data_IF_690747034137
#
_entry.id   IF_690747034137
#
_cell.length_a   1.000
_cell.length_b   1.000
_cell.length_c   1.000
_cell.angle_alpha   90.00
_cell.angle_beta   90.00
_cell.angle_gamma   90.00
#
_symmetry.space_group_name_H-M   'P 1'
#
loop_
_entity.id
_entity.type
_entity.pdbx_description
1 polymer ?
#
# COMPACT_ATOMS: atom_id res chain seq x y z
N UNK A 1 5.30 -8.21 -29.44
CA UNK A 1 4.42 -8.23 -28.16
C UNK A 1 5.17 -7.05 -27.29
N UNK A 2 4.88 -6.29 -27.02
CA UNK A 2 5.47 -5.19 -26.03
C UNK A 2 5.22 -5.90 -24.71
N UNK A 3 6.17 -6.29 -23.70
CA UNK A 3 6.34 -6.87 -22.61
C UNK A 3 6.01 -5.87 -21.65
N UNK A 4 4.84 -6.24 -20.82
CA UNK A 4 4.34 -4.98 -19.98
C UNK A 4 5.20 -5.65 -18.93
N UNK A 5 5.49 -4.00 -18.30
CA UNK A 5 7.40 -4.06 -17.30
C UNK A 5 6.46 -4.62 -15.85
N UNK A 6 7.72 -5.15 -15.40
CA UNK A 6 7.14 -5.82 -14.03
C UNK A 6 7.74 -4.97 -13.25
N UNK A 7 6.54 -4.52 -11.89
CA UNK A 7 6.88 -3.80 -11.41
C UNK A 7 7.21 -4.46 -10.04
N UNK A 8 6.56 -5.70 -9.56
CA UNK A 8 7.26 -6.65 -8.11
C UNK A 8 7.04 -8.00 -8.88
N UNK A 9 8.42 -8.75 -8.64
CA UNK A 9 8.71 -10.48 -8.78
C UNK A 9 8.95 -11.18 -7.23
N UNK A 10 8.32 -11.83 -6.96
CA UNK A 10 8.68 -12.83 -5.82
C UNK A 10 8.66 -14.25 -6.16
N UNK A 11 9.87 -14.45 -5.48
CA UNK A 11 9.89 -15.77 -5.54
C UNK A 11 10.08 -16.78 -4.32
N UNK A 12 9.91 -18.04 -4.27
CA UNK A 12 10.23 -19.16 -3.26
C UNK A 12 10.03 -18.43 -2.18
N UNK A 13 9.31 -17.42 -1.69
CA UNK A 13 9.40 -16.04 -0.78
C UNK A 13 8.44 -17.13 0.90
N UNK A 14 9.00 -16.85 1.08
CA UNK A 14 9.03 -17.45 3.00
C UNK A 14 9.29 -16.61 4.05
N UNK A 15 8.26 -16.67 5.31
CA UNK A 15 8.57 -15.69 6.20
C UNK A 15 7.98 -16.58 7.10
N UNK A 16 8.79 -16.97 8.72
CA UNK A 16 8.73 -17.65 9.81
C UNK A 16 8.82 -16.70 11.08
N UNK A 17 7.90 -16.59 11.97
CA UNK A 17 8.20 -15.87 13.25
C UNK A 17 8.34 -17.17 14.45
N UNK A 18 9.31 -16.72 15.29
CA UNK A 18 9.13 -17.27 16.03
C UNK A 18 8.53 -17.37 17.38
N UNK A 19 7.61 -18.21 17.90
CA UNK A 19 6.61 -17.80 18.80
C UNK A 19 6.63 -18.90 20.11
N UNK A 20 6.68 -18.56 21.26
CA UNK A 20 6.97 -19.33 22.50
C UNK A 20 7.44 -20.66 22.06
N UNK A 21 8.70 -20.38 21.94
CA UNK A 21 9.33 -22.23 21.40
C UNK A 21 8.77 -22.64 20.28
N UNK A 22 7.62 -22.21 19.40
CA UNK A 22 7.44 -22.67 18.25
C UNK A 22 8.16 -21.46 17.26
N UNK A 23 7.31 -22.36 16.09
CA UNK A 23 7.44 -21.25 14.76
C UNK A 23 6.43 -21.02 13.89
N UNK A 24 5.89 -19.86 14.02
CA UNK A 24 4.66 -19.87 12.83
C UNK A 24 4.93 -19.40 11.71
N UNK A 25 4.78 -19.88 10.41
CA UNK A 25 4.84 -19.87 8.70
C UNK A 25 3.94 -18.38 8.27
N UNK A 26 4.32 -17.60 8.78
CA UNK A 26 3.29 -16.37 7.64
C UNK A 26 3.04 -16.28 6.69
N UNK A 27 4.44 -16.39 5.61
CA UNK A 27 4.17 -17.09 4.48
C UNK A 27 5.14 -18.29 3.76
N UNK A 28 4.34 -18.90 3.18
CA UNK A 28 5.06 -20.08 2.54
C UNK A 28 4.91 -20.00 1.46
N UNK A 29 6.25 -20.71 0.65
CA UNK A 29 6.37 -20.81 -0.48
C UNK A 29 5.44 -19.58 -2.29
N UNK A 30 6.14 -18.51 -2.14
CA UNK A 30 4.86 -17.65 -2.43
C UNK A 30 6.14 -17.08 -3.78
N UNK A 31 5.33 -17.57 -4.81
CA UNK A 31 5.79 -16.93 -6.12
C UNK A 31 4.62 -16.40 -7.19
N UNK A 32 4.87 -14.66 -7.24
CA UNK A 32 4.02 -13.89 -7.55
C UNK A 32 4.68 -12.80 -8.67
N UNK A 33 4.06 -12.26 -9.63
CA UNK A 33 4.18 -11.58 -10.44
C UNK A 33 3.29 -9.96 -10.48
N UNK A 34 3.67 -8.92 -10.41
CA UNK A 34 2.53 -7.55 -10.24
C UNK A 34 3.16 -6.46 -11.50
N UNK A 35 2.40 -6.76 -12.31
CA UNK A 35 3.01 -5.78 -13.51
C UNK A 35 2.94 -4.18 -13.00
N UNK A 36 3.58 -3.28 -14.31
CA UNK A 36 3.07 -2.00 -13.63
C UNK A 36 1.92 -1.51 -14.12
N UNK A 37 1.55 -1.07 -13.76
CA UNK A 37 -0.06 0.02 -13.37
C UNK A 37 -1.11 -1.16 -13.30
N UNK A 38 -0.77 -2.47 -12.86
CA UNK A 38 -1.75 -3.01 -12.19
C UNK A 38 -2.33 -3.07 -10.94
N UNK A 39 -3.38 -3.16 -10.77
CA UNK A 39 -4.42 -3.14 -9.49
C UNK A 39 -5.23 -4.30 -9.01
N UNK A 40 -4.33 -4.73 -8.10
CA UNK A 40 -4.47 -6.17 -7.64
C UNK A 40 -4.91 -6.18 -6.15
N UNK A 41 -5.95 -7.14 -5.46
CA UNK A 41 -6.53 -7.28 -4.70
C UNK A 41 -5.71 -8.58 -4.13
N UNK A 42 -5.12 -8.64 -2.98
CA UNK A 42 -4.77 -9.77 -2.08
C UNK A 42 -5.53 -10.03 -0.66
N UNK A 43 -7.06 -11.13 -1.21
CA UNK A 43 -7.97 -11.69 -0.01
C UNK A 43 -7.72 -12.94 0.47
N UNK A 44 -8.30 -12.81 1.65
CA UNK A 44 -8.02 -14.05 2.55
C UNK A 44 -8.63 -13.87 3.99
N UNK A 45 -8.46 -15.15 4.57
CA UNK A 45 -9.39 -14.49 6.23
C UNK A 45 -7.97 -14.02 7.10
N UNK A 46 -8.53 -13.58 7.94
CA UNK A 46 -7.42 -13.31 9.13
C UNK A 46 -7.28 -13.84 9.79
N UNK A 47 -5.86 -13.87 9.89
CA UNK A 47 -4.02 -14.60 10.12
C UNK A 47 -4.07 -15.39 8.84
N UNK A 48 -4.38 -15.56 7.67
CA UNK A 48 -3.70 -15.84 6.38
C UNK A 48 -2.42 -15.62 5.52
N UNK A 49 -1.89 -14.42 6.31
CA UNK A 49 -0.49 -13.67 5.72
C UNK A 49 -0.80 -13.00 5.32
N UNK A 50 -1.86 -11.90 5.00
CA UNK A 50 -1.61 -10.66 4.11
C UNK A 50 -1.06 -9.46 4.13
N UNK A 51 -0.99 -9.31 5.81
CA UNK A 51 -0.16 -7.78 6.01
C UNK A 51 1.05 -8.68 6.29
N UNK A 52 1.56 -9.51 6.37
CA UNK A 52 3.10 -10.38 6.29
C UNK A 52 3.67 -10.00 4.88
N UNK A 53 2.70 -10.77 4.16
CA UNK A 53 2.99 -10.57 2.57
C UNK A 53 3.18 -9.22 2.19
N UNK A 54 2.31 -8.22 2.37
CA UNK A 54 2.58 -6.37 2.51
C UNK A 54 3.91 -5.80 2.78
N UNK A 55 3.74 -6.45 4.38
CA UNK A 55 4.70 -5.75 4.43
C UNK A 55 6.54 -6.63 4.41
N UNK A 56 6.49 -7.49 3.63
CA UNK A 56 7.68 -8.21 3.17
C UNK A 56 7.59 -7.31 1.57
N UNK A 57 7.06 -6.63 0.74
CA UNK A 57 6.77 -5.97 -0.70
C UNK A 57 7.00 -4.64 -0.20
N UNK A 58 6.69 -4.27 0.67
CA UNK A 58 7.11 -2.87 1.57
C UNK A 58 8.63 -2.57 1.87
N UNK A 59 9.59 -4.25 2.03
CA UNK A 59 10.61 -4.01 2.51
C UNK A 59 10.47 -3.70 4.21
N UNK A 60 9.73 -3.49 4.29
CA UNK A 60 9.35 -3.14 5.91
C UNK A 60 9.64 -4.21 6.95
N UNK A 61 9.41 -5.74 6.40
CA UNK A 61 9.62 -6.89 6.80
C UNK A 61 11.05 -7.47 5.82
N UNK A 62 12.14 -8.50 6.32
CA UNK A 62 12.39 -9.09 5.68
C UNK A 62 12.48 -10.99 5.16
N UNK A 63 12.45 -11.08 3.97
CA UNK A 63 12.34 -13.04 4.01
C UNK A 63 12.85 -13.72 4.92
N UNK A 64 12.56 -14.68 5.61
CA UNK A 64 13.12 -15.80 6.32
C UNK A 64 14.09 -17.28 4.73
N UNK A 65 13.50 -16.82 3.46
CA UNK A 65 13.81 -17.29 2.77
C UNK A 65 13.29 -16.45 1.26
N UNK A 66 13.76 -17.06 0.06
CA UNK A 66 12.94 -16.38 -1.37
C UNK A 66 13.78 -15.21 -1.46
N UNK A 67 13.45 -14.56 -2.64
CA UNK A 67 13.63 -13.04 -3.12
C UNK A 67 12.01 -12.40 -3.33
N UNK A 68 12.51 -10.68 -3.38
CA UNK A 68 11.51 -10.23 -3.84
C UNK A 68 12.43 -9.13 -4.35
N UNK A 69 11.81 -8.87 -5.72
CA UNK A 69 12.86 -7.54 -6.68
C UNK A 69 11.48 -6.77 -6.87
N UNK A 70 11.89 -5.67 -6.86
CA UNK A 70 11.02 -4.35 -7.21
C UNK A 70 11.77 -3.54 -8.58
N UNK A 71 11.03 -3.86 -9.58
CA UNK A 71 11.64 -3.49 -10.75
C UNK A 71 13.28 -4.36 -10.97
N UNK A 72 14.11 -3.90 -10.95
CA UNK A 72 15.45 -3.93 -11.59
C UNK A 72 16.50 -4.22 -9.57
N UNK A 73 15.47 -3.98 -8.73
CA UNK A 73 16.30 -3.71 -7.79
C UNK A 73 15.84 -5.13 -6.59
N UNK A 74 16.47 -5.96 -6.03
CA UNK A 74 17.05 -6.65 -5.56
C UNK A 74 16.47 -5.98 -3.92
N UNK A 75 15.74 -6.34 -2.98
CA UNK A 75 15.23 -5.89 -1.63
C UNK A 75 16.50 -6.32 -1.11
N UNK A 76 15.94 -8.08 -0.80
CA UNK A 76 17.05 -8.22 -0.06
C UNK A 76 18.52 -8.36 -0.52
N UNK A 77 19.11 -7.54 -1.40
CA UNK A 77 20.62 -6.93 -1.15
C UNK A 77 20.59 -5.40 -0.53
N UNK A 78 19.60 -5.28 -0.41
CA UNK A 78 19.65 -3.61 0.36
C UNK A 78 20.13 -3.55 1.86
N UNK A 79 21.06 -2.43 2.70
CA UNK A 79 21.12 -2.63 3.94
C UNK A 79 19.77 -2.05 4.38
N UNK A 80 18.95 -1.93 5.65
CA UNK A 80 18.49 -1.30 6.38
C UNK A 80 18.23 -0.13 5.92
N UNK A 81 19.14 1.05 5.50
CA UNK A 81 18.60 2.21 5.38
C UNK A 81 18.58 2.00 3.82
N UNK A 82 19.23 1.52 3.20
CA UNK A 82 18.73 1.54 1.72
C UNK A 82 17.39 0.92 1.57
N UNK A 83 16.83 0.26 2.54
CA UNK A 83 15.67 -0.18 2.52
C UNK A 83 14.63 0.75 2.79
N UNK A 84 15.25 1.41 3.73
CA UNK A 84 14.47 2.90 4.28
C UNK A 84 14.45 3.92 2.79
N UNK A 85 15.47 3.97 2.32
CA UNK A 85 15.26 5.26 1.11
C UNK A 85 14.89 4.72 -0.44
N UNK A 86 14.96 3.29 -0.16
CA UNK A 86 13.92 2.73 -1.48
C UNK A 86 12.69 2.90 -1.17
N UNK A 87 12.29 2.53 0.21
CA UNK A 87 10.36 2.66 0.19
C UNK A 87 10.66 3.67 0.19
N UNK A 88 10.77 5.05 0.78
CA UNK A 88 10.66 6.46 0.34
C UNK A 88 10.25 7.24 -0.52
N UNK A 89 11.16 6.66 -1.26
CA UNK A 89 10.86 6.71 -2.84
C UNK A 89 10.24 6.01 -4.04
N UNK A 90 9.83 5.08 -3.61
CA UNK A 90 9.15 3.88 -4.60
C UNK A 90 7.78 3.81 -4.02
N UNK A 91 7.71 3.92 -2.72
CA UNK A 91 6.74 2.88 -2.08
C UNK A 91 5.92 3.90 -1.10
N UNK A 92 4.38 3.80 -1.70
CA UNK A 92 3.13 4.87 -0.78
C UNK A 92 2.86 3.53 0.16
N UNK A 93 2.56 3.83 1.74
CA UNK A 93 1.98 3.16 2.38
C UNK A 93 0.90 3.37 2.71
N UNK A 94 -0.88 2.88 3.22
CA UNK A 94 -1.94 2.63 3.46
C UNK A 94 -2.36 1.99 4.23
N UNK A 95 -2.85 2.25 5.66
CA UNK A 95 -2.74 1.26 6.94
C UNK A 95 -4.29 0.93 7.24
N UNK A 96 -4.74 0.04 8.10
CA UNK A 96 -6.21 0.16 8.86
C UNK A 96 -6.22 0.84 9.08
N UNK A 97 -5.09 1.64 10.57
CA UNK A 97 -5.91 2.69 11.45
C UNK A 97 -4.68 3.73 11.25
N UNK A 98 -4.98 4.28 9.85
CA UNK A 98 -4.12 5.38 9.44
C UNK A 98 -2.70 5.75 9.52
N UNK A 99 -2.57 5.58 10.76
CA UNK A 99 -1.07 5.53 11.21
C UNK A 99 -1.05 7.11 11.27
N UNK A 100 -1.60 8.32 11.60
CA UNK A 100 -1.43 9.37 11.45
C UNK A 100 -0.41 9.97 13.02
N UNK A 101 0.28 10.74 12.83
CA UNK A 101 1.10 11.13 13.77
C UNK A 101 0.27 12.13 15.25
N UNK A 102 -0.28 11.83 16.19
CA UNK A 102 -1.22 13.05 16.89
C UNK A 102 -0.82 14.42 17.27
N UNK A 103 0.40 14.19 16.97
CA UNK A 103 0.80 15.71 17.59
C UNK A 103 1.16 16.60 16.72
N UNK A 104 0.99 15.97 15.09
CA UNK A 104 1.44 16.78 13.95
C UNK A 104 -0.03 17.43 13.53
N UNK A 105 0.17 18.62 12.70
CA UNK A 105 -1.20 18.62 11.75
C UNK A 105 -1.38 17.39 10.83
N UNK A 106 -2.49 17.95 9.85
CA UNK A 106 -2.73 17.12 8.81
C UNK A 106 -1.75 17.02 7.66
N UNK A 107 -1.50 18.35 7.71
CA UNK A 107 -0.47 19.11 6.56
C UNK A 107 1.25 18.75 7.11
N UNK A 108 1.05 18.20 7.85
CA UNK A 108 2.85 18.07 8.67
C UNK A 108 2.81 16.46 8.43
N UNK A 109 1.80 16.02 8.78
CA UNK A 109 1.76 14.34 8.34
C UNK A 109 1.99 14.53 6.65
N UNK A 110 1.34 14.83 5.84
CA UNK A 110 1.71 14.91 5.04
C UNK A 110 3.02 15.19 4.03
N UNK A 111 3.57 16.33 4.71
CA UNK A 111 4.54 16.75 4.57
C UNK A 111 6.33 15.68 4.80
N UNK A 112 5.94 14.72 5.96
CA UNK A 112 6.74 13.71 6.70
C UNK A 112 7.55 13.05 5.43
N UNK A 113 7.08 12.31 4.88
CA UNK A 113 7.61 11.50 3.95
C UNK A 113 8.62 12.31 3.23
N UNK A 114 8.21 13.63 2.69
CA UNK A 114 8.84 14.48 1.86
C UNK A 114 10.13 15.22 2.71
N UNK A 115 10.22 14.92 3.85
CA UNK A 115 11.29 15.91 4.82
C UNK A 115 12.22 14.36 5.17
N UNK A 116 11.74 13.32 5.18
CA UNK A 116 12.49 11.97 5.58
C UNK A 116 12.61 12.04 4.00
N UNK A 117 12.54 12.01 3.20
CA UNK A 117 13.02 11.45 1.65
C UNK A 117 13.95 12.96 1.12
N UNK A 118 13.66 14.03 1.52
CA UNK A 118 14.52 15.07 1.06
C UNK A 118 14.70 15.60 -0.17
N UNK A 119 14.01 15.25 -1.16
CA UNK A 119 14.04 15.19 -2.38
C UNK A 119 13.28 16.71 -3.00
N UNK A 120 12.64 16.87 -2.12
CA UNK A 120 11.83 18.41 -2.66
C UNK A 120 11.95 18.95 -1.69
N UNK A 121 12.48 20.69 -2.06
CA UNK A 121 12.96 21.41 -1.56
C UNK A 121 11.93 21.99 -0.65
N UNK A 122 12.73 22.23 0.87
CA UNK A 122 11.75 22.62 1.91
C UNK A 122 10.48 23.71 1.87
N UNK A 123 11.13 24.54 1.08
CA UNK A 123 9.73 25.72 0.41
C UNK A 123 8.93 25.41 -0.30
N UNK A 124 8.98 24.04 -1.14
CA UNK A 124 7.93 23.25 -1.47
C UNK A 124 6.15 22.37 -1.28
N UNK A 125 7.33 22.05 0.01
CA UNK A 125 6.82 20.79 0.86
C UNK A 125 5.51 20.92 0.78
N UNK A 126 5.29 22.09 1.84
CA UNK A 126 4.08 22.82 1.99
C UNK A 126 2.91 22.65 1.02
N UNK A 127 3.09 23.66 -0.49
CA UNK A 127 2.17 23.57 -1.24
C UNK A 127 2.00 22.42 -1.61
N UNK A 128 3.33 21.50 -1.64
CA UNK A 128 2.68 20.35 -2.27
C UNK A 128 1.33 19.18 -1.34
N UNK A 129 1.86 19.44 -0.56
CA UNK A 129 1.31 19.18 0.61
C UNK A 129 -0.94 19.45 0.26
N UNK A 130 -0.11 21.05 0.26
CA UNK A 130 -2.15 20.76 0.24
C UNK A 130 -2.66 20.72 -1.30
N UNK A 131 -2.07 20.69 -1.86
CA UNK A 131 -2.78 20.04 -3.29
C UNK A 131 -2.87 18.61 -3.68
N UNK A 132 -1.71 17.81 -2.51
CA UNK A 132 -2.55 16.31 -2.48
C UNK A 132 -3.82 16.01 -1.39
N UNK A 133 -3.75 17.39 -0.76
CA UNK A 133 -4.67 17.46 0.73
C UNK A 133 -6.17 17.69 -0.22
N UNK A 134 -5.85 18.57 -1.20
CA UNK A 134 -7.29 19.28 -1.70
C UNK A 134 -7.73 18.16 -2.65
N UNK A 135 -6.95 17.19 -3.59
CA UNK A 135 -6.63 16.15 -4.48
C UNK A 135 -7.43 15.16 -3.75
N UNK A 136 -7.54 14.86 -2.56
CA UNK A 136 -8.20 13.61 -1.34
C UNK A 136 -9.50 14.33 -1.35
N UNK A 137 -9.73 15.59 -1.24
CA UNK A 137 -10.90 16.35 -0.90
C UNK A 137 -10.91 16.80 0.73
N UNK A 138 -9.58 17.16 1.14
CA UNK A 138 -9.83 17.44 2.35
C UNK A 138 -8.90 18.44 2.70
N UNK A 139 -8.55 19.53 1.90
CA UNK A 139 -7.74 20.57 2.05
C UNK A 139 -8.04 21.71 3.21
N UNK A 140 -9.09 21.74 3.52
CA UNK A 140 -9.85 22.50 4.68
C UNK A 140 -9.29 22.09 5.52
N UNK A 141 -9.13 21.31 5.81
CA UNK A 141 -8.52 20.32 7.14
C UNK A 141 -7.15 20.63 7.57
N UNK A 142 -6.45 20.57 6.65
CA UNK A 142 -4.77 20.99 6.91
C UNK A 142 -4.00 21.29 7.87
N UNK A 143 -4.57 22.41 8.66
CA UNK A 143 -4.13 22.90 10.24
C UNK A 143 -4.67 22.15 10.91
N UNK A 144 -5.54 21.38 11.22
CA UNK A 144 -6.28 20.01 12.14
C UNK A 144 -5.24 19.43 12.49
N UNK A 145 -5.59 18.88 13.69
CA UNK A 145 -5.01 17.64 14.74
C UNK A 145 -5.55 15.97 14.38
N UNK A 146 -5.33 15.26 13.95
CA UNK A 146 -6.16 13.80 13.92
C UNK A 146 -6.74 13.50 13.79
N UNK A 147 -6.58 13.85 15.45
CA UNK A 147 -8.03 13.51 16.10
C UNK A 147 -9.30 14.64 16.32
N UNK A 148 -9.57 15.23 15.07
CA UNK A 148 -10.27 16.01 15.62
C UNK A 148 -11.43 15.68 13.85
N UNK A 149 -10.26 14.61 13.17
CA UNK A 149 -10.91 14.43 11.93
C UNK A 149 -12.15 13.06 12.23
N UNK A 150 -12.88 13.34 11.16
CA UNK A 150 -14.12 11.67 10.83
C UNK A 150 -12.52 10.59 10.75
N UNK A 151 -13.13 9.50 10.55
CA UNK A 151 -12.29 8.48 10.01
C UNK A 151 -11.92 8.04 8.59
N UNK A 152 -12.76 8.77 7.85
CA UNK A 152 -12.88 8.69 6.06
C UNK A 152 -12.23 10.42 5.95
N UNK A 153 -11.81 11.33 7.19
CA UNK A 153 -10.62 12.02 6.35
C UNK A 153 -9.61 11.68 6.91
N UNK A 154 -9.44 11.31 7.92
CA UNK A 154 -8.35 10.33 8.44
C UNK A 154 -7.73 9.43 7.36
N UNK A 155 -8.36 8.90 7.02
CA UNK A 155 -7.65 7.88 5.94
C UNK A 155 -7.52 8.66 4.17
N UNK A 156 -8.52 9.40 3.99
CA UNK A 156 -7.85 10.73 2.79
C UNK A 156 -6.59 11.53 3.47
N UNK A 157 -6.22 11.73 4.32
CA UNK A 157 -4.67 12.40 4.93
C UNK A 157 -3.69 11.08 5.10
N UNK A 158 -4.00 9.56 5.32
CA UNK A 158 -3.63 8.98 5.11
C UNK A 158 -2.52 8.60 3.82
N UNK A 159 -4.00 8.14 2.92
CA UNK A 159 -3.85 8.33 1.31
C UNK A 159 -2.89 9.76 0.63
N UNK A 160 -3.12 10.86 0.78
CA UNK A 160 -2.35 12.16 0.84
C UNK A 160 -0.88 12.03 0.95
N UNK A 161 -0.71 11.58 2.68
CA UNK A 161 0.54 11.59 3.02
C UNK A 161 1.70 9.88 2.33
N UNK A 162 0.62 9.01 1.74
CA UNK A 162 1.11 7.70 0.85
C UNK A 162 1.87 8.88 -0.55
N UNK A 163 0.91 9.76 -0.95
CA UNK A 163 1.13 10.27 -2.39
C UNK A 163 2.15 10.93 -2.17
N UNK A 164 3.04 11.28 -1.27
CA UNK A 164 4.09 12.48 -0.66
C UNK A 164 4.94 12.94 -1.45
N UNK A 165 5.59 11.50 -1.86
CA UNK A 165 6.93 11.34 -2.66
C UNK A 165 6.58 11.40 -4.42
N UNK A 166 5.28 10.59 -4.61
CA UNK A 166 5.03 10.20 -5.99
C UNK A 166 5.22 9.19 -6.18
N UNK A 167 5.25 8.13 -5.50
CA UNK A 167 5.70 6.93 -5.73
C UNK A 167 4.47 6.13 -6.66
N UNK A 168 5.60 5.28 -7.29
CA UNK A 168 4.74 4.73 -8.67
C UNK A 168 4.05 3.08 -7.93
N UNK A 169 4.59 2.69 -6.72
CA UNK A 169 3.73 1.46 -6.71
C UNK A 169 2.57 2.23 -4.84
N UNK A 170 1.91 1.85 -4.34
CA UNK A 170 0.96 1.81 -3.30
C UNK A 170 0.78 0.35 -2.74
N UNK A 171 0.83 0.50 -1.86
CA UNK A 171 0.39 -1.10 -0.85
C UNK A 171 -0.48 -0.27 0.34
N UNK A 172 -1.65 -1.32 0.33
CA UNK A 172 -2.42 -0.68 1.15
C UNK A 172 -3.38 -2.03 2.10
N UNK A 173 -3.59 -1.98 3.44
CA UNK A 173 -3.47 -3.22 4.26
C UNK A 173 -5.12 -2.39 5.08
N UNK A 174 -5.97 -3.47 4.45
CA UNK A 174 -7.54 -3.02 4.71
C UNK A 174 -7.81 -1.36 5.09
N UNK A 175 -7.83 -0.97 3.49
CA UNK A 175 -7.87 0.91 3.38
C UNK A 175 -9.84 0.98 4.08
N UNK A 176 -10.27 0.09 4.06
CA UNK A 176 -11.67 0.35 4.01
C UNK A 176 -11.99 0.08 5.32
N UNK A 177 -11.44 -1.14 5.98
CA UNK A 177 -11.75 -2.12 7.56
C UNK A 177 -12.60 -1.02 8.21
N UNK A 178 -12.43 0.02 8.33
CA UNK A 178 -12.71 1.06 9.50
C UNK A 178 -13.80 2.05 9.42
N UNK A 179 -14.59 2.12 7.85
CA UNK A 179 -15.43 2.98 7.46
C UNK A 179 -16.45 2.84 6.91
N UNK A 180 -17.43 3.57 7.24
CA UNK A 180 -19.39 3.43 6.40
C UNK A 180 -19.07 2.95 5.33
N UNK A 181 -20.01 2.51 4.85
CA UNK A 181 -19.78 2.05 3.58
C UNK A 181 -19.75 2.65 2.61
N UNK A 182 -20.29 4.25 2.33
CA UNK A 182 -20.15 5.34 1.54
C UNK A 182 -18.80 6.19 1.59
N UNK A 183 -18.11 5.63 2.75
CA UNK A 183 -16.91 6.39 2.69
C UNK A 183 -15.87 5.62 2.34
N UNK A 184 -16.12 4.21 2.64
CA UNK A 184 -15.43 2.97 1.78
C UNK A 184 -15.68 3.10 0.15
N UNK A 185 -16.64 3.02 -0.10
CA UNK A 185 -17.22 3.73 -1.74
C UNK A 185 -16.24 4.48 -2.35
N UNK A 186 -16.51 5.67 -1.72
CA UNK A 186 -15.15 7.22 -2.25
C UNK A 186 -13.66 6.74 -1.66
N UNK A 187 -13.34 5.54 -1.11
CA UNK A 187 -11.81 5.65 -0.83
C UNK A 187 -11.16 4.61 -2.05
N UNK A 188 -12.18 3.70 -2.49
CA UNK A 188 -12.18 2.40 -3.25
C UNK A 188 -12.04 3.48 -4.88
N UNK A 189 -13.15 4.47 -4.63
CA UNK A 189 -12.98 5.38 -6.61
C UNK A 189 -11.57 5.91 -6.39
N UNK A 190 -10.83 6.83 -4.92
CA UNK A 190 -9.87 7.42 -5.25
C UNK A 190 -8.61 6.45 -5.49
N UNK A 191 -8.97 5.26 -5.28
CA UNK A 191 -7.91 4.17 -5.77
C UNK A 191 -7.77 4.00 -7.04
N UNK A 192 -8.62 3.76 -7.75
CA UNK A 192 -9.32 3.24 -8.93
C UNK A 192 -9.04 4.39 -9.66
N UNK A 193 -9.23 5.61 -9.26
CA UNK A 193 -8.34 7.02 -10.27
C UNK A 193 -7.29 6.69 -10.08
N UNK A 194 -6.42 6.68 -8.91
CA UNK A 194 -5.15 7.37 -8.97
C UNK A 194 -4.24 5.33 -9.66
N UNK A 195 -4.82 4.69 -9.83
CA UNK A 195 -4.69 3.39 -11.07
C UNK A 195 -4.89 3.85 -12.25
N UNK A 196 -5.73 4.47 -12.61
CA UNK A 196 -6.08 5.23 -14.18
C UNK A 196 -4.88 5.82 -14.52
N UNK A 197 -4.25 6.48 -13.68
CA UNK A 197 -3.46 7.35 -13.80
C UNK A 197 -1.96 6.63 -13.99
N UNK A 198 -2.14 5.18 -14.14
CA UNK A 198 -0.83 4.39 -14.18
C UNK A 198 0.13 4.25 -12.76
N UNK A 199 -0.26 3.83 -11.63
CA UNK A 199 0.01 3.27 -10.08
C UNK A 199 -0.18 2.34 -10.79
N UNK A 200 0.69 1.24 -9.81
CA UNK A 200 0.60 -0.07 -9.16
C UNK A 200 -0.22 0.33 -7.80
N UNK A 201 -1.00 -0.55 -7.75
CA UNK A 201 -2.12 -0.95 -6.42
C UNK A 201 -1.90 -2.35 -5.95
N UNK A 202 -1.56 -2.36 -5.34
CA UNK A 202 -1.62 -3.55 -4.25
C UNK A 202 -2.53 -3.73 -2.74
N UNK A 203 -3.81 -4.29 -2.70
CA UNK A 203 -4.56 -4.03 -1.43
C UNK A 203 -4.91 -5.52 -1.04
N UNK A 204 -4.30 -5.09 0.39
CA UNK A 204 -4.43 -6.43 1.09
C UNK A 204 -6.23 -6.39 2.00
N UNK A 205 -7.40 -7.62 1.66
CA UNK A 205 -8.78 -6.98 2.33
C UNK A 205 -9.28 -8.52 2.46
N UNK A 206 -9.80 -8.44 3.33
CA UNK A 206 -11.43 -9.32 3.31
C UNK A 206 -12.60 -9.03 2.88
N UNK A 207 -12.69 -7.90 1.67
CA UNK A 207 -13.84 -7.37 1.57
C UNK A 207 -14.00 -7.95 0.28
N UNK A 208 -15.05 -8.20 -0.38
CA UNK A 208 -15.32 -8.21 -1.34
C UNK A 208 -16.02 -7.74 -2.75
N UNK A 209 -16.33 -6.07 -2.01
CA UNK A 209 -16.62 -5.00 -3.10
C UNK A 209 -15.75 -4.89 -3.92
N UNK A 210 -14.05 -5.07 -3.14
CA UNK A 210 -12.58 -4.41 -4.22
C UNK A 210 -12.83 -5.23 -5.62
N UNK A 211 -13.65 -6.46 -5.93
CA UNK A 211 -13.56 -7.37 -6.97
C UNK A 211 -14.21 -6.05 -7.88
N UNK A 212 -14.78 -5.13 -8.18
CA UNK A 212 -15.14 -4.38 -9.17
C UNK A 212 -14.45 -3.35 -9.97
N UNK A 213 -13.56 -2.83 -8.82
CA UNK A 213 -12.49 -1.91 -9.20
C UNK A 213 -11.05 -2.49 -9.71
N UNK A 214 -10.45 -3.69 -9.17
CA UNK A 214 -9.69 -4.39 -9.17
C UNK A 214 -9.25 -5.45 -10.63
N UNK A 215 -8.26 -5.16 -11.21
CA UNK A 215 -7.87 -6.55 -12.60
C UNK A 215 -7.60 -7.58 -12.36
N UNK A 216 -7.29 -7.92 -11.01
CA UNK A 216 -7.08 -9.16 -10.62
C UNK A 216 -7.16 -9.49 -8.92
N UNK A 217 -7.03 -10.55 -8.89
CA UNK A 217 -7.31 -11.47 -7.11
C UNK A 217 -6.45 -12.05 -6.82
N UNK A 218 -5.84 -12.34 -5.98
CA UNK A 218 -4.97 -13.23 -5.07
C UNK A 218 -5.75 -13.23 -4.34
N UNK A 219 -5.93 -15.25 -4.24
CA UNK A 219 -6.43 -15.17 -2.24
C UNK A 219 -5.21 -16.61 -2.01
N UNK A 220 -4.89 -15.81 -0.73
CA UNK A 220 -4.32 -15.90 -0.01
C UNK A 220 -4.74 -17.11 1.22
N UNK A 221 -4.49 -18.47 1.97
CA UNK A 221 -4.97 -19.45 2.46
C UNK A 221 -3.66 -19.90 3.33
N UNK A 222 -3.18 -19.72 4.69
CA UNK A 222 -1.96 -20.13 6.12
C UNK A 222 -0.85 -20.24 4.91
N UNK A 223 -0.64 -18.80 4.10
CA UNK A 223 0.53 -18.56 4.29
C UNK A 223 0.89 -18.64 2.48
N UNK A 224 -0.26 -19.44 1.55
CA UNK A 224 0.05 -19.79 0.30
C UNK A 224 -0.67 -19.05 -0.49
N UNK A 225 -0.30 -19.46 -1.73
CA UNK A 225 -0.93 -18.37 -3.02
C UNK A 225 -1.96 -19.77 -3.16
N UNK A 226 -3.26 -19.88 -3.14
CA UNK A 226 -4.41 -20.88 -3.55
C UNK A 226 -4.98 -20.13 -4.91
N UNK A 227 -5.17 -19.37 -5.20
CA UNK A 227 -5.35 -18.86 -6.77
C UNK A 227 -5.21 -17.40 -6.93
N UNK A 228 -5.23 -17.04 -8.14
CA UNK A 228 -5.02 -15.88 -8.44
C UNK A 228 -5.34 -15.80 -10.17
N UNK A 229 -5.92 -15.26 -10.01
CA UNK A 229 -7.43 -14.88 -10.65
C UNK A 229 -7.67 -13.40 -11.87
N UNK A 230 -7.68 -12.99 -12.73
CA UNK A 230 -7.86 -11.82 -13.75
C UNK A 230 -9.64 -11.42 -13.08
N UNK A 231 -10.06 -10.50 -12.38
CA UNK A 231 -10.95 -9.89 -12.43
C UNK A 231 -11.51 -9.18 -13.56
N UNK A 232 -13.17 -9.42 -14.33
CA UNK A 232 -13.60 -9.01 -15.24
C UNK A 232 -13.69 -7.54 -14.84
N UNK A 233 -13.38 -6.50 -15.00
CA UNK A 233 -13.50 -5.51 -14.48
C UNK A 233 -15.40 -4.73 -14.66
N UNK A 234 -16.27 -4.59 -13.93
CA UNK A 234 -17.35 -4.68 -13.94
C UNK A 234 -17.98 -3.55 -14.99
N UNK A 235 -18.59 -3.78 -15.80
CA UNK A 235 -19.50 -2.97 -16.91
C UNK A 235 -20.33 -2.27 -15.66
N UNK A 236 -19.78 -0.89 -15.62
CA UNK A 236 -20.58 -0.06 -14.63
C UNK A 236 -21.98 -0.04 -15.18
N UNK A 237 -23.32 -0.42 -14.22
CA UNK A 237 -24.23 -0.13 -15.03
C UNK A 237 -24.71 1.09 -15.03
#
# INVERSE_FOLDING_TARGET
>A
MIGVATAITVSGLSKTYPLGGSEVRAVNDVDLEIAEGEFVAIVGRSGSGKTTLLNLLAGIDRPSSGTIRAAEVDLGSLSESGLAAWRGDNVGLVFQFFQLLPTLTVIENVMLPMDFANRIPPGDRRRRAQQLLARVGIGDQSDKLPATLSGGQQQRAAIARALANDPGLLLADEPTGNLDSATAAAVLELFAELNAEGRTIVVVTHERDIRSIVSREIALRDGCVVSDLPTAPGVRA
#
